data_IF_839199336148
#
_entry.id   IF_839199336148
#
_cell.length_a   1.000
_cell.length_b   1.000
_cell.length_c   1.000
_cell.angle_alpha   90.00
_cell.angle_beta   90.00
_cell.angle_gamma   90.00
#
_symmetry.space_group_name_H-M   'P 1'
#
loop_
_entity.id
_entity.type
_entity.pdbx_description
1 polymer ?
#
# COMPACT_ATOMS: atom_id res chain seq x y z
N UNK A 1 12.48 -14.13 7.68
CA UNK A 1 12.38 -12.62 7.17
C UNK A 1 10.88 -12.50 7.59
N UNK A 2 10.22 -11.14 7.89
CA UNK A 2 9.11 -10.89 8.36
C UNK A 2 8.48 -10.81 7.50
N UNK A 3 6.91 -10.74 7.52
CA UNK A 3 6.00 -10.67 6.51
C UNK A 3 6.21 -9.15 5.91
N UNK A 4 6.52 -8.15 7.37
CA UNK A 4 6.54 -6.91 6.40
C UNK A 4 7.79 -6.11 5.47
N UNK A 5 9.10 -7.19 6.20
CA UNK A 5 10.23 -7.17 4.98
C UNK A 5 10.27 -7.63 3.95
N UNK A 6 9.27 -8.77 3.44
CA UNK A 6 8.59 -9.49 2.53
C UNK A 6 7.87 -8.49 1.45
N UNK A 7 7.06 -7.46 2.30
CA UNK A 7 6.22 -7.23 1.52
C UNK A 7 6.87 -5.40 1.11
N UNK A 8 7.86 -5.06 1.79
CA UNK A 8 8.46 -4.13 1.27
C UNK A 8 9.37 -3.96 0.20
N UNK A 9 9.81 -5.55 -0.06
CA UNK A 9 10.80 -5.95 -0.90
C UNK A 9 9.82 -6.57 -2.56
N UNK A 10 8.82 -6.71 -2.65
CA UNK A 10 7.71 -6.79 -3.76
C UNK A 10 7.16 -5.69 -3.94
N UNK A 11 6.89 -4.49 -2.92
CA UNK A 11 6.38 -3.48 -3.30
C UNK A 11 7.40 -2.68 -4.38
N UNK A 12 8.50 -2.37 -4.23
CA UNK A 12 9.76 -1.99 -5.09
C UNK A 12 8.96 -2.12 -6.74
N UNK A 13 8.68 -3.50 -6.97
CA UNK A 13 8.36 -3.62 -8.06
C UNK A 13 6.76 -3.51 -8.93
N UNK A 14 6.27 -2.58 -8.00
CA UNK A 14 4.63 -1.93 -8.25
C UNK A 14 4.61 -0.63 -8.40
N UNK A 15 3.51 -0.03 -9.12
CA UNK A 15 3.02 1.40 -8.54
C UNK A 15 1.81 1.33 -7.73
N UNK A 16 1.28 0.19 -7.44
CA UNK A 16 -0.35 0.38 -6.79
C UNK A 16 -0.29 -0.85 -6.00
N UNK A 17 -0.88 -1.15 -5.38
CA UNK A 17 -1.32 -2.23 -4.26
C UNK A 17 -2.30 -3.28 -5.24
N UNK A 18 -2.99 -3.02 -5.92
CA UNK A 18 -3.96 -3.58 -6.69
C UNK A 18 -2.98 -4.73 -7.75
N UNK A 19 -1.84 -4.00 -8.39
CA UNK A 19 -1.05 -4.98 -9.28
C UNK A 19 -0.24 -6.10 -8.57
N UNK A 20 0.13 -5.97 -7.28
CA UNK A 20 0.78 -6.53 -6.23
C UNK A 20 -0.29 -7.56 -6.02
N UNK A 21 -1.17 -7.21 -5.75
CA UNK A 21 -1.99 -8.34 -5.08
C UNK A 21 -2.64 -9.42 -6.08
N UNK A 22 -2.93 -8.77 -7.53
CA UNK A 22 -3.49 -9.56 -8.18
C UNK A 22 -2.52 -10.55 -9.01
N UNK A 23 -1.15 -10.29 -8.44
CA UNK A 23 0.03 -11.14 -9.06
C UNK A 23 0.44 -12.18 -7.83
N UNK A 24 0.11 -11.81 -6.41
CA UNK A 24 0.41 -12.42 -5.52
C UNK A 24 -0.55 -12.67 -4.42
N UNK A 25 -2.28 -13.29 -5.24
CA UNK A 25 -3.25 -13.52 -4.41
C UNK A 25 -2.96 -14.55 -3.84
N UNK A 26 -2.56 -15.16 -4.35
CA UNK A 26 -2.14 -16.80 -3.53
C UNK A 26 -1.27 -17.10 -2.83
N UNK A 27 -0.21 -16.55 -2.65
CA UNK A 27 0.62 -16.02 -1.56
C UNK A 27 0.19 -15.98 0.06
N UNK A 28 0.69 -16.86 1.07
CA UNK A 28 0.45 -16.80 2.84
C UNK A 28 0.47 -15.37 3.24
N UNK A 29 -0.24 -14.83 3.42
CA UNK A 29 -0.68 -13.45 4.05
C UNK A 29 -0.88 -12.40 2.91
N UNK A 30 -1.11 -12.49 1.90
CA UNK A 30 -1.59 -11.55 0.75
C UNK A 30 -2.92 -11.76 0.23
N UNK A 31 -3.57 -12.80 0.48
CA UNK A 31 -4.78 -13.05 0.43
C UNK A 31 -6.17 -12.14 1.31
N UNK A 32 -5.54 -12.31 2.20
CA UNK A 32 -5.79 -11.36 3.23
C UNK A 32 -5.74 -9.97 3.68
N UNK A 33 -5.04 -9.09 2.57
CA UNK A 33 -4.47 -7.79 2.57
C UNK A 33 -5.70 -7.32 1.90
N UNK A 34 -6.45 -6.23 3.20
CA UNK A 34 -7.72 -5.63 2.79
C UNK A 34 -7.26 -3.65 2.76
N UNK A 35 -7.90 -2.93 2.01
CA UNK A 35 -7.86 -1.37 1.93
C UNK A 35 -8.38 -0.99 3.14
N UNK A 36 -8.08 -0.54 4.42
CA UNK A 36 -8.96 0.08 5.23
C UNK A 36 -9.10 1.89 5.36
N UNK A 37 -8.76 2.81 4.88
CA UNK A 37 -8.53 4.03 4.60
C UNK A 37 -7.04 4.77 3.83
N UNK A 38 -7.83 6.70 3.15
CA UNK A 38 -6.63 6.98 2.96
C UNK A 38 -6.42 7.82 3.60
N UNK A 39 -4.97 8.62 3.98
CA UNK A 39 -4.84 8.93 5.11
C UNK A 39 -4.91 10.43 4.42
N UNK A 40 -4.13 10.59 3.27
CA UNK A 40 -3.94 12.04 2.35
C UNK A 40 -3.43 11.77 0.91
N UNK A 41 -3.79 12.60 -0.05
CA UNK A 41 -3.53 12.55 -1.03
C UNK A 41 -2.52 13.59 -1.50
N UNK A 42 -1.25 13.93 -2.79
CA UNK A 42 -0.49 14.25 -2.94
C UNK A 42 -0.79 14.30 -4.80
N UNK A 43 -1.31 15.30 -5.18
CA UNK A 43 -1.47 15.68 -6.46
C UNK A 43 -0.37 15.89 -7.41
N UNK A 44 -0.01 15.03 -8.05
CA UNK A 44 0.61 15.32 -9.34
C UNK A 44 0.26 15.92 -10.69
N UNK A 45 1.34 16.35 -11.58
CA UNK A 45 0.42 16.47 -12.87
C UNK A 45 -0.23 15.42 -13.84
N UNK A 46 -0.07 14.44 -13.76
CA UNK A 46 -0.23 12.85 -14.34
C UNK A 46 -1.13 12.15 -13.52
N UNK A 47 -0.87 12.04 -12.05
CA UNK A 47 -1.44 11.33 -10.93
C UNK A 47 -1.43 11.29 -9.79
N UNK A 48 -2.24 11.04 -9.45
CA UNK A 48 -2.40 11.53 -8.14
C UNK A 48 -1.81 9.68 -7.32
N UNK A 49 -0.82 10.62 -6.10
CA UNK A 49 -0.62 9.20 -5.20
C UNK A 49 -1.45 9.58 -4.10
N UNK A 50 -1.49 8.18 -3.29
CA UNK A 50 -2.23 8.03 -1.89
C UNK A 50 -1.21 7.69 -0.61
N UNK A 51 -1.73 8.16 0.15
CA UNK A 51 -1.08 7.27 1.54
C UNK A 51 -2.22 5.96 2.09
N UNK A 52 -2.27 5.24 1.90
CA UNK A 52 -3.12 4.35 1.97
C UNK A 52 -3.03 3.36 3.60
N UNK A 53 -4.28 3.16 4.26
CA UNK A 53 -3.88 2.06 5.15
C UNK A 53 -4.27 1.05 4.63
N UNK A 54 -3.93 -0.46 4.86
CA UNK A 54 -4.22 -1.60 4.69
C UNK A 54 -4.27 -2.74 6.19
N UNK A 55 -4.60 -3.45 5.40
CA UNK A 55 -4.96 -4.75 7.06
C UNK A 55 -4.40 -5.93 6.37
N UNK A 56 -3.17 -6.89 6.64
CA UNK A 56 -3.37 -7.82 7.20
C UNK A 56 -3.45 -8.63 7.59
N UNK A 57 -4.10 -9.94 7.79
CA UNK A 57 -3.95 -11.37 8.76
C UNK A 57 -1.97 -11.84 8.77
N UNK A 58 -1.62 -12.12 9.57
CA UNK A 58 -0.55 -12.37 10.20
C UNK A 58 -0.56 -13.07 11.25
N UNK A 59 -0.14 -14.63 11.08
CA UNK A 59 -0.35 -15.29 12.17
C UNK A 59 -1.30 -15.47 13.21
N UNK A 60 -2.55 -15.33 12.41
CA UNK A 60 -4.35 -14.89 13.10
C UNK A 60 -4.18 -13.91 13.55
N UNK A 61 -3.58 -12.78 13.70
CA UNK A 61 -3.45 -11.04 14.18
C UNK A 61 -3.88 -10.39 13.19
N UNK A 62 -4.41 -9.29 13.29
CA UNK A 62 -4.83 -8.03 12.48
C UNK A 62 -3.57 -7.30 12.61
N UNK A 63 -2.70 -7.05 11.26
CA UNK A 63 -1.43 -6.33 11.09
C UNK A 63 -1.80 -4.87 9.98
N UNK A 64 -1.87 -3.98 10.59
CA UNK A 64 -1.59 -2.65 10.09
C UNK A 64 -0.53 -2.00 9.22
N UNK A 65 -0.47 -1.39 7.89
CA UNK A 65 0.54 -1.25 7.58
C UNK A 65 0.08 0.02 6.48
N UNK A 66 0.96 0.99 6.19
CA UNK A 66 0.43 2.13 5.52
C UNK A 66 1.80 2.11 4.04
N UNK A 67 0.94 2.10 2.98
CA UNK A 67 1.72 2.40 1.68
C UNK A 67 1.19 4.28 1.16
N UNK A 68 2.52 4.75 0.07
CA UNK A 68 2.61 5.83 -0.62
C UNK A 68 2.42 4.63 -2.23
N UNK A 69 1.20 4.93 -2.72
CA UNK A 69 1.11 4.01 -4.25
C UNK A 69 0.23 5.03 -5.18
N UNK A 70 0.19 4.92 -6.51
CA UNK A 70 -0.96 5.52 -7.21
C UNK A 70 -2.17 5.23 -7.38
N UNK A 71 -3.05 6.23 -6.94
CA UNK A 71 -4.58 6.00 -6.74
C UNK A 71 -4.92 6.20 -7.93
N UNK A 72 -4.47 7.63 -8.52
CA UNK A 72 -5.39 8.16 -9.59
C UNK A 72 -4.05 8.02 -11.04
N UNK A 73 -5.18 7.63 -12.21
CA UNK A 73 -4.01 8.68 -13.26
C UNK A 73 -5.08 9.86 -14.30
N UNK A 74 -4.32 10.71 -14.31
CA UNK A 74 -5.00 11.49 -15.17
C UNK A 74 -5.36 11.42 -16.36
N UNK A 75 -5.04 10.58 -16.69
CA UNK A 75 -5.03 10.11 -18.79
C UNK A 75 -5.32 8.49 -18.86
N UNK A 76 -6.25 8.66 -19.90
CA UNK A 76 -6.66 7.51 -19.70
C UNK A 76 -5.52 6.45 -21.03
N UNK A 77 -4.58 7.17 -21.57
CA UNK A 77 -3.78 6.26 -22.11
C UNK A 77 -2.27 6.30 -21.48
N UNK A 78 -2.73 6.26 -19.98
CA UNK A 78 -1.38 6.31 -19.23
C UNK A 78 -1.54 4.77 -18.06
N UNK A 79 -0.78 4.32 -17.80
CA UNK A 79 -0.81 3.30 -16.98
C UNK A 79 0.05 3.18 -15.74
N UNK A 80 -0.24 2.25 -14.63
CA UNK A 80 0.60 3.16 -13.44
C UNK A 80 2.15 2.81 -13.19
N UNK A 81 2.61 2.23 -14.32
CA UNK A 81 4.17 2.13 -14.56
C UNK A 81 4.50 3.20 -15.51
N UNK A 82 3.94 3.72 -15.70
CA UNK A 82 4.35 5.18 -16.47
C UNK A 82 4.47 6.46 -16.06
N UNK A 83 4.07 6.18 -14.68
CA UNK A 83 4.31 7.30 -13.13
C UNK A 83 5.87 7.29 -12.92
N UNK A 84 6.35 5.98 -13.27
CA UNK A 84 7.71 5.41 -12.68
C UNK A 84 7.77 5.32 -10.70
N UNK A 85 6.61 5.62 -10.58
CA UNK A 85 6.01 5.58 -8.63
C UNK A 85 6.63 4.21 -8.71
N UNK A 86 6.75 3.81 -7.29
CA UNK A 86 7.36 2.54 -6.52
C UNK A 86 6.44 2.71 -5.19
N UNK A 87 5.81 1.40 -5.31
CA UNK A 87 4.88 1.65 -3.64
C UNK A 87 6.14 1.43 -2.58
N UNK A 88 5.83 2.90 -1.92
CA UNK A 88 6.57 2.87 -0.59
C UNK A 88 5.44 2.52 0.77
N UNK A 89 6.46 1.21 1.61
CA UNK A 89 5.74 0.64 2.40
C UNK A 89 6.13 1.18 4.04
N UNK A 90 5.27 1.64 4.88
CA UNK A 90 5.72 2.23 6.24
C UNK A 90 4.86 0.98 7.42
N UNK A 91 5.31 1.44 8.23
CA UNK A 91 4.45 0.74 9.41
C UNK A 91 3.76 2.04 9.88
N UNK A 92 2.74 1.73 10.58
CA UNK A 92 1.45 2.43 11.27
C UNK A 92 1.03 2.22 12.30
N UNK A 93 0.57 2.72 13.29
CA UNK A 93 -0.11 2.83 14.91
C UNK A 93 -1.46 3.15 14.91
N UNK A 94 -2.51 2.28 15.38
CA UNK A 94 -3.69 2.49 15.50
C UNK A 94 -3.42 3.38 16.55
N UNK A 95 -4.41 4.73 16.41
CA UNK A 95 -4.54 5.11 17.82
C UNK A 95 -5.71 5.16 18.46
N UNK A 96 -6.27 5.95 19.80
CA UNK A 96 -7.17 5.66 20.54
C UNK A 96 -8.93 5.65 19.78
N UNK A 97 -8.74 6.52 18.58
CA UNK A 97 -10.17 6.73 17.83
C UNK A 97 -10.33 6.09 16.44
N UNK A 98 -9.20 5.09 16.26
CA UNK A 98 -9.51 4.47 15.30
C UNK A 98 -8.85 4.90 14.16
N UNK A 99 -8.11 6.01 14.26
CA UNK A 99 -7.61 6.29 12.89
C UNK A 99 -6.13 5.99 12.92
N UNK A 100 -5.27 6.12 12.42
CA UNK A 100 -3.82 5.86 11.25
C UNK A 100 -2.92 7.09 11.55
N UNK A 101 -2.15 7.18 11.61
CA UNK A 101 -0.72 7.63 11.04
C UNK A 101 0.38 7.06 11.17
N UNK A 102 1.27 7.69 10.16
CA UNK A 102 2.72 6.83 10.18
C UNK A 102 3.54 6.96 10.99
N UNK A 103 3.82 5.85 11.52
CA UNK A 103 5.15 5.60 12.76
C UNK A 103 6.24 6.24 12.33
N UNK A 104 6.07 7.09 13.66
CA UNK A 104 7.94 7.82 13.51
C UNK A 104 9.10 7.01 14.16
N UNK A 105 10.07 6.83 13.90
CA UNK A 105 11.28 5.76 14.59
C UNK A 105 12.25 7.34 15.09
#
# INVERSE_FOLDING_TARGET
MSFIDSLKKEAKKYARMGDLLDEHYEEDGYKDIEFVETLSTDEHRWYILEENVYKAKVNGKDYYFGVWEVGSLKSESMTPEDTYFNIEVFEVEKIVKETFKRKEN
#
